data_IF_698742589561
#
_entry.id   IF_698742589561
#
_cell.length_a   1.000
_cell.length_b   1.000
_cell.length_c   1.000
_cell.angle_alpha   90.00
_cell.angle_beta   90.00
_cell.angle_gamma   90.00
#
_symmetry.space_group_name_H-M   'P 1'
#
loop_
_entity.id
_entity.type
_entity.pdbx_description
1 polymer ?
#
# COMPACT_ATOMS: atom_id res chain seq x y z
N UNK A 1 40.14 18.92 -1.40
CA UNK A 1 40.38 18.78 0.21
C UNK A 1 39.76 18.07 1.17
N UNK A 2 39.78 16.78 0.75
CA UNK A 2 38.71 15.83 1.77
C UNK A 2 39.36 15.49 3.36
N UNK A 3 38.87 16.52 4.54
CA UNK A 3 38.61 16.58 5.26
C UNK A 3 38.13 15.02 5.91
N UNK A 4 39.02 14.27 6.77
CA UNK A 4 38.26 13.26 6.99
C UNK A 4 37.44 13.32 8.32
N UNK A 5 36.21 13.13 7.88
CA UNK A 5 35.14 12.93 8.71
C UNK A 5 35.55 12.33 9.98
N UNK A 6 35.02 13.03 11.53
CA UNK A 6 35.77 12.44 12.58
C UNK A 6 35.37 10.77 12.79
N UNK A 7 35.31 10.07 13.40
CA UNK A 7 35.11 8.86 13.62
C UNK A 7 34.24 9.04 14.21
N UNK A 8 33.01 10.27 15.09
CA UNK A 8 32.08 10.01 15.69
C UNK A 8 30.92 10.93 14.54
N UNK A 9 31.20 11.58 13.25
CA UNK A 9 30.40 11.72 12.45
C UNK A 9 30.25 10.70 11.01
N UNK A 10 31.28 10.20 11.39
CA UNK A 10 31.06 8.53 10.46
C UNK A 10 30.20 7.93 10.99
N UNK A 11 30.20 7.29 12.36
CA UNK A 11 29.30 6.61 13.58
C UNK A 11 27.77 7.50 13.13
N UNK A 12 28.00 8.32 13.29
CA UNK A 12 26.54 9.14 13.37
C UNK A 12 25.66 9.28 11.97
N UNK A 13 27.04 9.23 10.48
CA UNK A 13 25.99 9.45 9.59
C UNK A 13 25.93 7.73 9.25
N UNK A 14 26.57 7.08 9.33
CA UNK A 14 26.60 5.28 9.59
C UNK A 14 25.19 4.65 10.21
N UNK A 15 24.98 5.14 11.24
CA UNK A 15 23.67 5.59 12.03
C UNK A 15 22.34 6.04 11.39
N UNK A 16 22.29 6.86 10.87
CA UNK A 16 20.95 7.57 10.30
C UNK A 16 20.61 6.82 9.13
N UNK A 17 21.98 6.53 8.01
CA UNK A 17 21.71 5.81 7.06
C UNK A 17 21.31 4.15 7.38
N UNK A 18 21.54 3.67 8.30
CA UNK A 18 20.39 2.41 9.14
C UNK A 18 19.50 2.75 9.07
N UNK A 19 18.91 3.88 10.13
CA UNK A 19 18.16 4.10 10.33
C UNK A 19 16.87 3.86 9.23
N UNK A 20 17.50 4.98 7.96
CA UNK A 20 17.05 5.79 6.96
C UNK A 20 16.31 4.25 6.21
N UNK A 21 17.43 3.28 6.34
CA UNK A 21 17.27 1.91 4.94
C UNK A 21 16.50 0.62 5.89
N UNK A 22 16.42 0.73 7.25
CA UNK A 22 14.99 -0.29 7.99
C UNK A 22 13.81 0.94 7.89
N UNK A 23 13.46 1.91 8.29
CA UNK A 23 13.00 2.48 7.97
C UNK A 23 11.92 2.22 6.39
N UNK A 24 12.76 2.04 5.43
CA UNK A 24 12.22 1.80 4.22
C UNK A 24 12.00 0.50 3.82
N UNK A 25 12.74 -0.64 4.51
CA UNK A 25 12.63 -1.83 3.96
C UNK A 25 11.35 -2.12 5.23
N UNK A 26 11.06 -1.58 6.43
CA UNK A 26 9.39 -1.95 7.03
C UNK A 26 8.20 -0.82 6.25
N UNK A 27 8.47 0.04 5.68
CA UNK A 27 7.70 0.90 4.51
C UNK A 27 7.11 -0.77 3.21
N UNK A 28 8.33 -1.36 2.70
CA UNK A 28 8.01 -2.14 1.63
C UNK A 28 7.16 -3.80 2.51
N UNK A 29 7.67 -3.64 3.49
CA UNK A 29 7.26 -4.76 4.08
C UNK A 29 5.52 -4.95 4.56
N UNK A 30 4.81 -3.99 4.73
CA UNK A 30 4.03 -3.21 4.94
C UNK A 30 3.03 -3.40 3.69
N UNK A 31 3.63 -2.58 2.66
CA UNK A 31 3.01 -3.20 1.08
C UNK A 31 2.84 -4.22 0.59
N UNK A 32 3.97 -5.14 0.88
CA UNK A 32 4.13 -6.54 1.31
C UNK A 32 3.04 -7.44 1.47
N UNK A 33 2.54 -7.25 2.99
CA UNK A 33 1.50 -7.62 3.54
C UNK A 33 0.43 -7.17 3.46
N UNK A 34 0.21 -6.31 2.65
CA UNK A 34 -1.31 -5.16 2.30
C UNK A 34 -1.88 -5.96 0.85
N UNK A 35 -0.87 -6.36 0.27
CA UNK A 35 -0.87 -6.69 -1.35
C UNK A 35 -1.20 -8.41 -1.30
N UNK A 36 -0.31 -8.96 0.30
CA UNK A 36 -0.79 -10.32 0.39
C UNK A 36 -1.96 -10.57 1.14
N UNK A 37 -2.87 -9.87 1.76
CA UNK A 37 -3.97 -9.59 2.14
C UNK A 37 -5.25 -9.78 1.28
N UNK A 38 -4.69 -8.72 0.93
CA UNK A 38 -5.77 -8.40 -0.58
C UNK A 38 -6.36 -9.60 -1.69
N UNK A 39 -4.90 -9.78 -1.79
CA UNK A 39 -5.03 -11.21 -2.83
C UNK A 39 -5.75 -12.64 -1.73
N UNK A 40 -5.64 -12.90 -1.02
CA UNK A 40 -5.87 -13.84 -0.09
C UNK A 40 -7.73 -13.54 -0.07
N UNK A 41 -8.10 -12.35 0.32
CA UNK A 41 -9.43 -11.71 0.14
C UNK A 41 -10.18 -12.23 -0.98
N UNK A 42 -9.59 -11.66 -2.23
CA UNK A 42 -9.85 -12.08 -3.78
C UNK A 42 -10.05 -13.54 -3.45
N UNK A 43 -8.94 -14.39 -3.49
CA UNK A 43 -9.22 -16.10 -3.60
C UNK A 43 -10.00 -16.67 -2.89
N UNK A 44 -10.33 -16.16 -1.50
CA UNK A 44 -11.17 -16.68 -0.94
C UNK A 44 -12.41 -16.28 -1.51
N UNK A 45 -13.37 -15.00 -1.93
CA UNK A 45 -14.36 -14.59 -2.13
C UNK A 45 -15.01 -15.22 -3.50
N UNK A 46 -13.36 -14.75 -4.49
CA UNK A 46 -13.79 -15.64 -6.04
C UNK A 46 -14.11 -17.44 -5.78
N UNK A 47 -13.84 -18.23 -4.58
CA UNK A 47 -13.63 -19.64 -4.67
C UNK A 47 -15.50 -19.84 -4.05
N UNK A 48 -16.27 -18.75 -3.20
CA UNK A 48 -17.29 -18.90 -2.34
C UNK A 48 -18.42 -18.22 -3.54
N UNK A 49 -17.84 -17.39 -3.91
CA UNK A 49 -18.15 -17.05 -5.34
C UNK A 49 -19.27 -17.95 -6.81
N UNK A 50 -17.86 -19.11 -6.67
CA UNK A 50 -18.33 -19.99 -7.41
C UNK A 50 -19.07 -20.95 -7.18
N UNK A 51 -18.83 -21.29 -5.57
CA UNK A 51 -19.51 -21.96 -5.29
C UNK A 51 -21.14 -21.76 -5.21
N UNK A 52 -21.44 -20.74 -4.97
CA UNK A 52 -22.69 -20.12 -4.80
C UNK A 52 -23.35 -20.00 -5.39
N UNK A 53 -22.45 -19.58 -7.47
CA UNK A 53 -23.24 -19.49 -8.56
C UNK A 53 -23.23 -21.01 -9.07
N UNK A 54 -22.76 -22.18 -8.71
CA UNK A 54 -22.65 -23.18 -9.23
C UNK A 54 -23.72 -23.82 -9.50
N UNK A 55 -25.22 -23.66 -8.95
CA UNK A 55 -26.31 -24.16 -9.16
C UNK A 55 -26.84 -23.54 -10.19
N UNK A 56 -26.38 -22.14 -10.57
CA UNK A 56 -27.65 -20.94 -10.94
C UNK A 56 -28.18 -19.97 -10.06
N UNK A 57 -28.38 -20.60 -8.75
CA UNK A 57 -29.72 -19.92 -8.58
C UNK A 57 -29.08 -19.48 -6.82
N UNK A 58 -29.33 -18.12 -6.72
CA UNK A 58 -29.28 -17.16 -5.11
C UNK A 58 -29.69 -17.92 -4.23
N UNK A 59 -30.05 -18.60 -3.53
CA UNK A 59 -31.19 -19.18 -2.46
C UNK A 59 -30.86 -18.66 -0.99
N UNK A 60 -32.08 -19.22 -0.23
CA UNK A 60 -31.83 -19.05 1.38
C UNK A 60 -30.69 -19.65 1.94
N UNK A 61 -30.36 -20.91 1.61
CA UNK A 61 -29.12 -21.85 1.79
C UNK A 61 -27.80 -21.13 1.65
N UNK A 62 -27.55 -20.49 0.14
CA UNK A 62 -26.53 -19.86 0.41
C UNK A 62 -25.65 -18.46 1.24
N UNK A 63 -27.01 -17.91 2.13
CA UNK A 63 -26.99 -16.80 3.06
C UNK A 63 -25.61 -17.21 4.32
N UNK A 64 -25.11 -18.29 4.38
CA UNK A 64 -23.87 -18.25 5.08
C UNK A 64 -22.49 -17.87 4.40
N UNK A 65 -22.95 -17.79 3.33
CA UNK A 65 -21.42 -18.03 2.19
C UNK A 65 -21.46 -16.71 2.07
N UNK A 66 -22.56 -16.22 1.33
CA UNK A 66 -22.59 -14.62 1.50
C UNK A 66 -22.40 -13.78 2.59
N UNK A 67 -22.29 -13.80 3.74
CA UNK A 67 -22.20 -13.89 4.59
C UNK A 67 -20.76 -13.48 4.78
N UNK A 68 -20.21 -14.84 4.65
CA UNK A 68 -18.77 -15.24 4.76
C UNK A 68 -18.17 -13.51 3.56
N UNK A 69 -18.61 -13.78 2.61
CA UNK A 69 -18.07 -12.76 1.55
C UNK A 69 -17.79 -11.52 1.97
N UNK A 70 -19.25 -11.04 2.87
CA UNK A 70 -19.43 -9.92 3.14
C UNK A 70 -18.05 -9.39 4.16
N UNK A 71 -17.90 -10.45 5.03
CA UNK A 71 -17.18 -10.12 6.30
C UNK A 71 -15.47 -10.29 6.28
N UNK A 72 -15.36 -10.96 5.07
CA UNK A 72 -14.03 -11.25 4.42
C UNK A 72 -13.58 -9.49 3.58
N UNK A 73 -14.58 -9.17 3.05
CA UNK A 73 -14.82 -8.13 2.35
C UNK A 73 -14.02 -6.61 3.36
N UNK A 74 -15.15 -6.72 4.15
CA UNK A 74 -14.64 -5.69 5.68
C UNK A 74 -13.59 -5.67 6.31
N UNK A 75 -13.53 -7.31 6.71
CA UNK A 75 -11.91 -7.44 6.90
C UNK A 75 -11.02 -7.01 6.18
N UNK A 76 -10.75 -7.35 4.85
CA UNK A 76 -9.60 -6.46 4.04
C UNK A 76 -9.96 -4.97 3.66
N UNK A 77 -10.65 -4.65 4.35
CA UNK A 77 -10.87 -2.76 3.90
C UNK A 77 -10.48 -2.66 5.21
N UNK A 78 -10.15 -2.97 6.72
CA UNK A 78 -9.70 -2.67 7.43
C UNK A 78 -8.20 -2.89 7.61
N UNK A 79 -7.30 -3.80 7.43
CA UNK A 79 -6.42 -4.10 7.03
C UNK A 79 -5.37 -3.35 6.07
N UNK A 80 -6.58 -3.26 4.88
CA UNK A 80 -5.58 -2.53 3.92
C UNK A 80 -5.74 -1.18 4.33
N UNK A 81 -6.45 -0.36 4.97
CA UNK A 81 -6.16 0.89 5.66
C UNK A 81 -5.24 0.88 6.83
N UNK A 82 -5.05 -0.12 7.64
CA UNK A 82 -3.97 0.12 8.66
C UNK A 82 -2.55 -0.01 8.29
N UNK A 83 -2.43 -1.20 6.84
CA UNK A 83 -0.99 -1.29 6.40
C UNK A 83 -0.60 0.27 5.40
N UNK A 84 -1.93 0.72 5.25
CA UNK A 84 -1.77 1.85 4.61
C UNK A 84 -0.84 2.52 5.41
N UNK A 85 -1.72 2.92 6.60
CA UNK A 85 -1.30 3.78 7.31
C UNK A 85 0.13 4.03 8.08
N UNK A 86 0.56 2.44 8.20
CA UNK A 86 1.73 1.54 8.61
C UNK A 86 3.28 1.86 7.72
N UNK A 87 2.50 1.76 6.16
CA UNK A 87 3.36 2.10 5.59
C UNK A 87 3.76 3.76 4.98
N UNK A 88 2.64 4.66 5.47
CA UNK A 88 2.77 5.78 5.13
C UNK A 88 3.50 6.33 6.51
N UNK A 89 3.42 5.90 7.65
CA UNK A 89 4.68 6.38 8.85
C UNK A 89 5.76 6.00 8.96
N UNK A 90 5.59 4.45 8.59
CA UNK A 90 7.48 4.04 7.51
C UNK A 90 7.94 5.16 6.51
N UNK A 91 7.10 5.51 6.00
CA UNK A 91 7.72 6.08 5.31
C UNK A 91 7.98 7.52 5.43
N UNK A 92 7.09 8.10 6.01
CA UNK A 92 7.30 9.41 6.71
C UNK A 92 8.85 9.64 8.07
N UNK A 93 9.16 8.57 8.33
CA UNK A 93 10.40 8.41 9.13
C UNK A 93 11.76 8.19 8.15
N UNK A 94 11.47 7.43 7.33
CA UNK A 94 12.85 7.20 6.12
C UNK A 94 12.80 8.83 5.49
N UNK A 95 11.57 9.36 5.28
CA UNK A 95 12.10 10.49 4.96
C UNK A 95 12.52 11.82 5.69
N UNK A 96 12.09 11.63 6.80
CA UNK A 96 12.72 12.69 7.81
C UNK A 96 14.15 11.86 8.33
N UNK A 97 14.99 10.79 8.38
CA UNK A 97 16.00 10.50 7.99
C UNK A 97 16.97 10.92 7.02
N UNK A 98 16.29 10.92 6.34
CA UNK A 98 17.12 10.95 4.39
C UNK A 98 17.49 12.44 4.60
N UNK A 99 16.01 13.71 5.30
CA UNK A 99 16.13 14.90 5.32
C UNK A 99 17.45 15.16 6.15
N UNK A 100 17.71 14.38 7.68
CA UNK A 100 19.01 14.92 8.16
C UNK A 100 19.74 14.43 7.52
N UNK A 101 19.97 13.35 7.23
CA UNK A 101 21.19 13.08 6.36
C UNK A 101 21.98 14.16 5.38
N UNK A 102 20.74 14.57 3.96
CA UNK A 102 21.44 15.50 3.70
C UNK A 102 21.85 17.22 3.96
N UNK A 103 21.06 17.48 4.98
CA UNK A 103 21.44 18.66 5.62
C UNK A 103 22.29 18.41 6.55
N UNK A 104 22.98 17.56 6.89
CA UNK A 104 23.71 17.05 8.15
C UNK A 104 25.52 16.99 6.88
N UNK A 105 24.89 16.02 6.03
CA UNK A 105 26.15 15.64 5.36
C UNK A 105 26.34 16.18 3.40
N UNK A 106 25.59 16.43 3.04
CA UNK A 106 25.35 16.97 1.95
C UNK A 106 25.13 18.67 1.15
N UNK A 107 25.41 19.40 2.34
CA UNK A 107 24.66 20.46 2.63
C UNK A 107 25.25 21.52 1.25
N UNK A 108 24.05 21.42 0.69
CA UNK A 108 24.12 22.76 -0.59
C UNK A 108 24.63 22.17 -2.44
N UNK A 109 25.27 20.70 -2.06
CA UNK A 109 26.08 20.07 -3.29
C UNK A 109 25.07 19.73 -4.22
N UNK A 110 24.85 19.75 -5.58
CA UNK A 110 23.92 20.02 -6.39
C UNK A 110 23.41 18.49 -6.75
N UNK A 111 24.09 17.62 -5.77
CA UNK A 111 23.51 16.18 -5.63
C UNK A 111 23.00 15.89 -4.25
N UNK A 112 22.39 16.10 -3.82
CA UNK A 112 21.40 15.54 -2.54
C UNK A 112 20.95 14.66 -2.93
N UNK A 113 20.73 13.80 -1.89
CA UNK A 113 19.76 12.25 -2.51
C UNK A 113 18.28 13.17 -2.91
N UNK A 114 17.70 14.35 -2.16
CA UNK A 114 16.82 14.69 -2.64
C UNK A 114 16.48 15.43 -4.13
N UNK A 115 17.90 15.74 -4.53
CA UNK A 115 17.59 16.49 -5.69
C UNK A 115 17.97 15.42 -6.54
N UNK A 116 18.28 14.37 -6.95
CA UNK A 116 18.84 13.57 -7.45
C UNK A 116 16.71 12.97 -7.81
N UNK A 117 16.27 12.62 -6.90
CA UNK A 117 15.02 11.91 -6.79
C UNK A 117 13.96 12.83 -7.38
N UNK A 118 14.26 13.93 -6.97
CA UNK A 118 13.04 15.40 -7.71
C UNK A 118 13.30 15.42 -8.82
N UNK A 119 14.41 15.29 -9.35
CA UNK A 119 14.68 15.33 -11.11
C UNK A 119 14.43 14.06 -11.80
N UNK A 120 14.45 12.68 -11.32
CA UNK A 120 13.98 11.23 -11.67
C UNK A 120 12.23 11.47 -11.66
N UNK A 121 11.19 12.21 -10.49
CA UNK A 121 10.38 12.25 -10.62
C UNK A 121 9.49 13.50 -11.40
N UNK A 122 10.08 14.04 -11.51
CA UNK A 122 9.88 15.17 -12.91
C UNK A 122 9.96 14.62 -13.95
N UNK A 123 10.56 13.92 -13.96
CA UNK A 123 10.82 12.84 -15.58
C UNK A 123 9.67 11.88 -15.79
N UNK A 124 9.31 11.00 -14.62
CA UNK A 124 8.35 10.23 -14.82
C UNK A 124 6.88 11.05 -14.14
N UNK A 125 6.66 12.22 -13.96
CA UNK A 125 5.48 13.09 -14.00
C UNK A 125 5.32 13.61 -15.06
N UNK A 126 6.29 13.73 -16.33
CA UNK A 126 6.02 14.39 -17.47
C UNK A 126 5.57 13.43 -18.18
N UNK A 127 5.54 11.86 -18.47
CA UNK A 127 4.99 10.93 -18.79
C UNK A 127 3.47 11.38 -19.10
N UNK A 128 3.08 11.38 -20.28
CA UNK A 128 1.71 10.85 -20.47
C UNK A 128 0.65 10.17 -19.93
N UNK A 129 0.98 8.98 -20.09
CA UNK A 129 0.34 7.77 -19.32
C UNK A 129 0.07 8.33 -18.03
N UNK A 130 1.51 8.55 -17.34
CA UNK A 130 1.36 8.58 -15.73
C UNK A 130 0.57 9.55 -15.63
N UNK A 131 -0.17 10.71 -16.04
CA UNK A 131 -1.04 11.68 -16.02
C UNK A 131 -2.20 10.87 -16.29
N UNK A 132 -2.90 10.35 -17.31
CA UNK A 132 -3.71 9.53 -17.60
C UNK A 132 -4.51 8.34 -16.23
N UNK A 133 -3.24 7.38 -16.21
CA UNK A 133 -3.81 6.59 -15.03
C UNK A 133 -4.21 7.01 -13.92
N UNK A 134 -3.11 8.33 -13.31
CA UNK A 134 -3.83 8.84 -11.78
C UNK A 134 -5.11 9.46 -12.13
N UNK A 135 -5.87 9.88 -13.13
CA UNK A 135 -6.77 10.42 -12.96
C UNK A 135 -7.68 9.44 -12.85
N UNK A 136 -7.85 8.45 -13.71
CA UNK A 136 -8.72 7.20 -13.40
C UNK A 136 -8.72 6.65 -12.01
N UNK A 137 -8.06 5.84 -11.76
CA UNK A 137 -7.29 5.33 -10.17
C UNK A 137 -6.43 5.96 -9.01
N UNK A 138 -6.05 7.24 -9.68
CA UNK A 138 -6.31 8.06 -8.39
C UNK A 138 -4.82 7.30 -7.89
N UNK A 139 -4.42 7.49 -6.55
CA UNK A 139 -3.32 7.31 -5.50
C UNK A 139 -2.97 5.91 -5.91
N UNK A 140 -2.11 4.91 -5.79
CA UNK A 140 -2.25 3.33 -5.80
C UNK A 140 -2.65 3.18 -4.64
N UNK A 141 -2.11 3.72 -3.59
CA UNK A 141 -2.89 3.89 -2.21
C UNK A 141 -4.85 3.33 -1.78
N UNK A 142 -5.88 4.19 -3.02
CA UNK A 142 -7.15 4.08 -3.11
C UNK A 142 -7.38 2.87 -3.70
N UNK A 143 -6.87 2.15 -5.03
CA UNK A 143 -7.24 0.80 -5.56
C UNK A 143 -6.91 -0.35 -4.58
N UNK A 144 -6.36 -0.19 -3.44
CA UNK A 144 -5.82 -1.39 -2.76
C UNK A 144 -7.55 -1.00 -1.40
N UNK A 145 -7.73 -0.23 -1.60
CA UNK A 145 -9.20 -0.15 -0.55
C UNK A 145 -10.21 -0.82 -1.43
N UNK A 146 -10.31 0.07 -2.58
CA UNK A 146 -11.99 -0.52 -3.07
C UNK A 146 -11.76 -1.65 -4.18
N UNK A 147 -10.90 -2.69 -3.39
CA UNK A 147 -10.94 -3.95 -4.14
C UNK A 147 -11.78 -5.14 -2.93
N UNK A 148 -11.43 -4.73 -2.00
CA UNK A 148 -12.11 -5.17 -0.77
C UNK A 148 -13.41 -4.64 -0.65
N UNK A 149 -13.64 -3.19 -0.89
CA UNK A 149 -14.80 -2.51 -0.62
C UNK A 149 -16.13 -2.77 -1.65
N UNK A 150 -15.39 -3.27 -3.14
CA UNK A 150 -16.40 -4.12 -3.59
C UNK A 150 -16.57 -5.28 -3.22
N UNK A 151 -15.67 -6.63 -2.69
CA UNK A 151 -15.88 -8.01 -2.20
C UNK A 151 -16.96 -7.03 -1.29
N UNK A 152 -17.49 -6.34 -0.04
CA UNK A 152 -18.07 -6.55 0.83
C UNK A 152 -19.44 -6.04 0.21
N UNK A 153 -19.65 -5.31 -0.85
CA UNK A 153 -20.47 -4.75 -1.57
C UNK A 153 -21.15 -5.67 -2.33
N UNK A 154 -20.25 -6.55 -3.04
CA UNK A 154 -20.90 -7.84 -3.41
C UNK A 154 -21.44 -8.95 -2.52
N UNK A 155 -21.00 -9.39 -1.03
CA UNK A 155 -21.61 -9.82 -0.37
C UNK A 155 -22.72 -9.13 -0.09
N UNK A 156 -22.76 -8.30 0.77
CA UNK A 156 -24.16 -7.39 0.97
C UNK A 156 -25.13 -7.35 -0.09
N UNK A 157 -24.44 -7.09 -1.40
CA UNK A 157 -25.65 -7.80 -2.58
C UNK A 157 -26.21 -9.17 -2.48
N UNK A 158 -25.94 -10.42 -2.47
CA UNK A 158 -25.96 -11.18 -2.76
C UNK A 158 -27.18 -11.90 -1.46
N UNK A 159 -26.26 -11.36 -0.44
CA UNK A 159 -27.17 -11.29 0.80
C UNK A 159 -28.82 -11.32 1.11
N UNK A 160 -28.77 -9.67 0.21
CA UNK A 160 -30.25 -8.89 -0.12
C UNK A 160 -31.12 -9.82 -1.30
N UNK A 161 -30.64 -10.29 -2.36
CA UNK A 161 -31.01 -11.21 -3.22
C UNK A 161 -31.38 -12.58 -2.83
N UNK A 162 -30.52 -13.27 -1.84
CA UNK A 162 -30.63 -14.56 -1.00
C UNK A 162 -31.88 -14.50 -0.31
N UNK A 163 -32.17 -13.64 0.27
CA UNK A 163 -33.37 -12.97 1.47
C UNK A 163 -34.78 -12.39 0.40
N UNK A 164 -34.65 -12.01 -1.14
CA UNK A 164 -35.49 -12.06 -1.44
C UNK A 164 -36.29 -13.06 -2.19
N UNK A 165 -35.20 -14.21 -2.67
CA UNK A 165 -36.05 -15.31 -2.94
C UNK A 165 -36.17 -16.81 -2.12
#
# INVERSE_FOLDING_TARGET
MRDGLSDEAKVRKDLLWGMYTDARAHARHAETLRTNVVNFVIVVASALIAVIANDGNVTKRDLPLCLVIMVVGVIGVGFSASYTELHERNRRRAVAFRTSLDDEYFQGESNTIAGVLARSDEEHRNSRLHRRVRMVIGSTQRFWLIVPILLATTGASLTVFALAN
#
